data_IF_077616248246
#
_entry.id   IF_077616248246
#
_cell.length_a   1.000
_cell.length_b   1.000
_cell.length_c   1.000
_cell.angle_alpha   90.00
_cell.angle_beta   90.00
_cell.angle_gamma   90.00
#
_symmetry.space_group_name_H-M   'P 1'
#
loop_
_entity.id
_entity.type
_entity.pdbx_description
1 polymer ?
#
# COMPACT_ATOMS: atom_id res chain seq x y z
N UNK A 1 -0.17 -14.06 30.73
CA UNK A 1 0.97 -14.00 31.73
C UNK A 1 1.37 -12.60 31.83
N UNK A 2 1.62 -11.83 31.00
CA UNK A 2 2.23 -10.74 31.19
C UNK A 2 1.33 -9.89 31.80
N UNK A 3 0.39 -9.71 31.65
CA UNK A 3 -0.57 -8.65 31.85
C UNK A 3 -0.68 -9.09 33.50
N UNK A 4 -0.87 -10.25 34.13
CA UNK A 4 -1.24 -10.48 35.74
C UNK A 4 0.07 -10.06 36.23
N UNK A 5 1.40 -10.53 35.61
CA UNK A 5 2.55 -10.13 36.26
C UNK A 5 2.60 -8.46 36.21
N UNK A 6 1.99 -7.37 35.43
CA UNK A 6 1.91 -6.11 35.66
C UNK A 6 1.31 -5.54 36.72
N UNK A 7 0.24 -6.37 36.56
CA UNK A 7 -0.91 -6.11 37.62
C UNK A 7 -0.75 -6.12 39.28
N UNK A 8 -0.02 -7.51 39.23
CA UNK A 8 0.68 -7.59 40.14
C UNK A 8 2.21 -6.97 40.71
N UNK A 9 3.15 -6.49 40.00
CA UNK A 9 3.99 -5.87 39.90
C UNK A 9 3.49 -4.34 40.56
N UNK A 10 2.63 -4.00 39.80
CA UNK A 10 2.28 -2.11 40.47
C UNK A 10 1.11 -1.95 41.27
N UNK A 11 0.77 -3.29 41.53
CA UNK A 11 -0.82 -3.55 42.12
C UNK A 11 -2.28 -2.73 41.50
N UNK A 12 -2.20 -2.96 40.57
CA UNK A 12 -3.16 -2.27 39.37
C UNK A 12 -4.42 -2.93 39.49
N UNK A 13 -5.77 -2.14 39.93
CA UNK A 13 -7.01 -2.79 39.32
C UNK A 13 -7.30 -3.02 38.62
N UNK A 14 -8.44 -4.10 38.01
CA UNK A 14 -8.84 -4.07 37.19
C UNK A 14 -9.47 -3.45 36.18
N UNK A 15 -9.98 -2.48 36.89
CA UNK A 15 -10.72 -0.97 36.37
C UNK A 15 -9.73 -0.32 35.82
N UNK A 16 -8.81 -0.16 36.45
CA UNK A 16 -7.52 0.99 36.26
C UNK A 16 -6.85 0.82 35.19
N UNK A 17 -6.44 -0.59 35.09
CA UNK A 17 -5.93 -1.75 33.86
C UNK A 17 -6.47 -1.33 32.28
N UNK A 18 -7.87 -1.74 32.35
CA UNK A 18 -9.04 -1.04 31.05
C UNK A 18 -9.16 0.59 30.95
N UNK A 19 -8.52 1.26 31.79
CA UNK A 19 -8.49 2.47 31.28
C UNK A 19 -7.02 2.64 30.98
N UNK A 20 -6.06 2.24 31.31
CA UNK A 20 -4.47 2.20 31.13
C UNK A 20 -4.53 1.65 29.49
N UNK A 21 -5.41 0.86 29.06
CA UNK A 21 -5.31 -0.28 27.76
C UNK A 21 -6.10 0.33 26.31
N UNK A 22 -7.47 1.38 26.85
CA UNK A 22 -7.53 2.06 26.46
C UNK A 22 -7.35 3.38 26.24
N UNK A 23 -6.24 3.76 27.19
CA UNK A 23 -5.75 5.10 26.96
C UNK A 23 -4.38 4.96 26.17
N UNK A 24 -3.70 3.45 25.95
CA UNK A 24 -2.96 3.13 25.34
C UNK A 24 -3.65 3.00 23.84
N UNK A 25 -4.39 2.42 23.48
CA UNK A 25 -4.64 2.19 21.87
C UNK A 25 -5.36 3.29 21.17
N UNK A 26 -6.01 4.51 22.55
CA UNK A 26 -6.18 5.72 22.24
C UNK A 26 -4.49 6.69 21.23
N UNK A 27 -3.87 6.73 22.18
CA UNK A 27 -2.51 7.16 22.13
C UNK A 27 -1.47 6.60 20.47
N UNK A 28 -1.70 5.26 20.36
CA UNK A 28 -1.16 4.49 19.03
C UNK A 28 -1.30 5.51 17.92
N UNK A 29 -2.06 5.73 17.62
CA UNK A 29 -2.05 6.85 16.39
C UNK A 29 -1.22 7.72 16.16
N UNK A 30 -1.54 8.42 17.58
CA UNK A 30 -0.38 9.96 17.91
C UNK A 30 0.86 9.14 17.79
N UNK A 31 1.28 8.19 18.22
CA UNK A 31 3.04 7.88 18.18
C UNK A 31 3.33 7.52 17.28
N UNK A 32 2.72 7.27 15.84
CA UNK A 32 3.44 7.81 14.20
C UNK A 32 3.73 8.82 13.56
N UNK A 33 3.04 10.19 14.58
CA UNK A 33 3.47 11.16 13.90
C UNK A 33 2.11 12.30 13.92
N UNK A 34 1.74 13.24 13.25
CA UNK A 34 0.30 13.93 12.94
C UNK A 34 0.11 12.86 11.51
N UNK A 35 -1.52 12.51 11.48
CA UNK A 35 -1.71 11.40 10.44
C UNK A 35 -2.54 12.51 9.50
N UNK A 36 -2.63 13.41 9.63
CA UNK A 36 -3.52 14.61 8.76
C UNK A 36 -2.87 15.71 8.52
N UNK A 37 -1.60 15.70 8.25
CA UNK A 37 -1.18 16.87 7.53
C UNK A 37 -1.05 15.99 6.48
N UNK A 38 -0.89 17.08 4.65
CA UNK A 38 -0.70 16.49 3.52
C UNK A 38 -0.16 15.45 3.20
N UNK A 39 0.79 15.04 3.50
CA UNK A 39 1.27 13.74 3.32
C UNK A 39 0.95 12.68 3.40
N UNK A 40 0.50 12.64 4.89
CA UNK A 40 -0.35 11.73 5.62
C UNK A 40 -1.32 11.23 5.06
N UNK A 41 -2.59 12.57 4.34
CA UNK A 41 -3.60 12.90 3.84
C UNK A 41 -3.48 12.30 2.93
N UNK A 42 -2.89 12.36 1.77
CA UNK A 42 -2.18 12.07 0.69
C UNK A 42 -1.97 10.59 0.61
N UNK A 43 -0.73 10.22 1.43
CA UNK A 43 -0.71 8.90 1.76
C UNK A 43 -2.30 8.04 2.05
N UNK A 44 -2.82 8.73 2.80
CA UNK A 44 -4.19 7.59 3.40
C UNK A 44 -5.08 7.41 1.69
N UNK A 45 -5.45 8.45 1.10
CA UNK A 45 -6.28 8.59 -0.17
C UNK A 45 -5.52 7.83 -1.02
N UNK A 46 -4.46 7.66 -1.29
CA UNK A 46 -3.65 6.45 -2.31
C UNK A 46 -4.00 5.10 -1.98
N UNK A 47 -3.89 4.96 -0.12
CA UNK A 47 -4.23 3.68 0.28
C UNK A 47 -5.53 3.26 -0.19
N UNK A 48 -6.59 3.92 -0.10
CA UNK A 48 -7.93 3.85 -0.52
C UNK A 48 -8.09 3.79 -1.76
N UNK A 49 -7.70 4.14 -2.93
CA UNK A 49 -7.83 4.33 -4.40
C UNK A 49 -6.77 3.32 -5.02
N UNK A 50 -5.83 2.39 -4.20
CA UNK A 50 -5.54 0.99 -4.40
C UNK A 50 -5.74 -0.11 -3.61
N UNK A 51 -6.80 0.43 -3.04
CA UNK A 51 -6.89 -0.55 -2.29
C UNK A 51 -6.67 -1.41 -1.39
N UNK A 52 -5.31 -1.00 -1.02
CA UNK A 52 -4.59 -1.42 -0.05
C UNK A 52 -4.76 -1.43 1.48
N UNK A 53 -5.20 -0.65 1.93
CA UNK A 53 -6.41 -0.19 2.94
C UNK A 53 -5.33 -0.49 4.54
N UNK A 54 -3.95 0.11 4.43
CA UNK A 54 -3.66 -0.50 5.67
C UNK A 54 -4.26 -0.43 7.27
N UNK A 55 -5.21 0.71 7.62
CA UNK A 55 -6.18 1.07 8.83
C UNK A 55 -5.27 1.79 9.60
N UNK A 56 -3.99 1.82 9.68
CA UNK A 56 -3.46 3.02 10.56
C UNK A 56 -3.85 4.40 10.72
N UNK A 57 -4.44 4.78 9.43
CA UNK A 57 -5.05 6.53 9.54
C UNK A 57 -6.49 5.95 8.85
N UNK A 58 -7.26 6.39 9.92
CA UNK A 58 -8.86 6.00 9.59
C UNK A 58 -9.63 7.12 10.28
N UNK A 59 -10.42 7.71 9.01
CA UNK A 59 -11.31 8.48 9.45
C UNK A 59 -12.23 8.10 10.68
N UNK A 60 -12.16 9.35 11.63
CA UNK A 60 -12.97 8.82 13.03
C UNK A 60 -14.34 9.70 13.40
N UNK A 61 -14.40 10.69 11.87
CA UNK A 61 -16.01 11.53 11.97
C UNK A 61 -16.74 10.93 10.85
N UNK A 62 -17.92 11.13 11.50
CA UNK A 62 -18.70 10.24 10.35
C UNK A 62 -19.01 10.81 8.80
N UNK A 63 -18.64 12.48 8.84
CA UNK A 63 -18.79 12.97 7.11
C UNK A 63 -17.67 12.22 6.70
N UNK A 64 -16.48 12.08 7.69
CA UNK A 64 -15.19 11.42 6.85
C UNK A 64 -15.38 10.24 6.50
N UNK A 65 -15.94 9.32 6.95
CA UNK A 65 -16.35 7.96 6.66
C UNK A 65 -17.11 8.27 5.43
N UNK A 66 -18.26 9.24 5.31
CA UNK A 66 -19.07 9.09 3.93
C UNK A 66 -18.37 9.36 2.60
N UNK A 67 -17.41 10.55 3.13
CA UNK A 67 -16.47 10.93 1.94
C UNK A 67 -15.49 9.84 1.48
N UNK A 68 -15.01 8.92 2.42
CA UNK A 68 -14.04 8.22 1.60
C UNK A 68 -14.92 7.14 1.12
N UNK A 69 -16.11 6.45 1.62
CA UNK A 69 -17.31 5.63 0.53
C UNK A 69 -17.40 6.32 -0.66
N UNK A 70 -17.98 7.39 -0.91
CA UNK A 70 -17.68 8.42 -1.97
C UNK A 70 -16.71 8.13 -2.91
N UNK A 71 -15.53 8.98 -2.71
CA UNK A 71 -14.11 8.37 -3.26
C UNK A 71 -14.09 7.79 -3.58
N UNK A 72 -13.85 6.19 -2.88
CA UNK A 72 -13.47 5.00 -3.07
C UNK A 72 -14.18 3.99 -4.21
N UNK A 73 -16.14 4.25 -4.04
CA UNK A 73 -16.75 4.26 -5.26
C UNK A 73 -16.34 5.00 -6.77
N UNK A 74 -16.19 5.57 -7.07
CA UNK A 74 -15.45 6.70 -8.26
C UNK A 74 -13.90 6.46 -8.52
N UNK A 75 -12.94 6.15 -7.10
CA UNK A 75 -11.91 6.22 -7.26
C UNK A 75 -11.19 4.93 -7.71
N UNK A 76 -11.80 3.95 -7.38
CA UNK A 76 -11.31 2.58 -7.75
C UNK A 76 -11.26 2.57 -9.40
N UNK A 77 -12.44 2.35 -9.76
CA UNK A 77 -12.82 2.73 -11.00
C UNK A 77 -11.97 3.30 -11.96
N UNK A 78 -11.18 4.33 -11.80
CA UNK A 78 -10.54 5.41 -12.21
C UNK A 78 -8.92 5.02 -12.41
N UNK A 79 -8.81 4.57 -10.72
CA UNK A 79 -7.81 4.32 -10.55
C UNK A 79 -7.19 2.99 -11.19
N UNK A 80 -8.39 1.93 -11.42
CA UNK A 80 -8.15 0.43 -12.33
C UNK A 80 -7.83 1.21 -13.47
N UNK A 81 -8.61 1.95 -14.14
CA UNK A 81 -8.50 2.51 -16.13
C UNK A 81 -6.89 3.15 -15.85
N UNK A 82 -6.55 3.85 -15.10
CA UNK A 82 -5.04 4.70 -14.86
C UNK A 82 -4.45 3.10 -14.96
N UNK A 83 -4.60 2.39 -13.78
CA UNK A 83 -3.19 1.52 -13.89
C UNK A 83 -3.32 0.85 -15.38
N UNK A 84 -4.21 0.32 -15.40
CA UNK A 84 -4.20 -0.45 -16.96
C UNK A 84 -3.49 0.43 -18.10
N UNK A 85 -3.69 1.74 -18.13
CA UNK A 85 -3.26 2.53 -19.36
C UNK A 85 -1.64 2.94 -19.14
N UNK A 86 -1.34 2.65 -17.84
CA UNK A 86 0.04 2.76 -17.19
C UNK A 86 0.96 1.63 -17.37
N UNK A 87 0.37 0.35 -17.25
CA UNK A 87 0.55 -0.94 -17.78
C UNK A 87 0.87 -1.26 -19.30
N UNK A 88 -0.02 -0.98 -20.30
CA UNK A 88 0.23 -0.86 -21.66
C UNK A 88 1.27 -0.02 -22.18
N UNK A 89 1.47 1.38 -21.35
CA UNK A 89 2.67 2.16 -22.37
C UNK A 89 3.58 1.86 -21.59
N UNK A 90 3.85 0.79 -20.25
CA UNK A 90 5.08 0.03 -19.49
C UNK A 90 5.50 -1.08 -20.39
N UNK A 91 4.30 -2.14 -21.05
CA UNK A 91 4.45 -2.74 -22.06
C UNK A 91 4.89 -2.29 -23.52
N UNK A 92 4.61 -1.37 -23.86
CA UNK A 92 5.00 -0.74 -24.90
C UNK A 92 6.15 -0.49 -24.70
N UNK A 93 6.80 0.61 -24.32
CA UNK A 93 8.36 0.58 -23.39
C UNK A 93 9.34 -0.86 -23.28
N UNK A 94 8.82 -1.33 -22.36
CA UNK A 94 9.72 -2.95 -22.27
C UNK A 94 9.56 -3.46 -23.80
N UNK A 95 8.64 -3.73 -24.29
CA UNK A 95 8.98 -3.54 -26.21
C UNK A 95 9.99 -3.10 -26.84
N UNK A 96 10.49 -1.75 -26.45
CA UNK A 96 11.45 -0.80 -27.16
C UNK A 96 12.49 -1.41 -26.88
N UNK A 97 12.92 -1.22 -25.34
CA UNK A 97 14.10 -2.03 -24.45
C UNK A 97 14.62 -2.73 -25.25
N UNK A 98 13.40 -4.39 -25.40
CA UNK A 98 13.73 -5.42 -25.55
C UNK A 98 14.63 -5.65 -26.89
N UNK A 99 13.36 -4.94 -27.89
CA UNK A 99 14.43 -4.46 -29.43
C UNK A 99 15.59 -4.26 -29.26
N UNK A 100 15.62 -3.55 -28.88
CA UNK A 100 17.11 -2.52 -28.67
C UNK A 100 18.34 -3.08 -28.25
N UNK A 101 18.12 -4.46 -26.97
CA UNK A 101 18.44 -5.32 -26.51
C UNK A 101 19.44 -6.38 -27.40
N UNK A 102 18.13 -6.79 -28.03
CA UNK A 102 18.08 -7.80 -29.13
C UNK A 102 18.75 -7.70 -30.16
N UNK A 103 18.81 -6.00 -30.56
CA UNK A 103 19.88 -5.88 -31.75
C UNK A 103 20.78 -5.48 -31.47
N UNK A 104 21.50 -5.24 -30.30
CA UNK A 104 22.87 -5.52 -29.30
C UNK A 104 23.28 -6.94 -29.61
N UNK A 105 22.38 -7.77 -29.44
CA UNK A 105 22.65 -9.37 -29.44
C UNK A 105 22.77 -9.70 -30.43
N UNK A 106 22.49 -9.14 -32.12
CA UNK A 106 22.14 -9.73 -33.09
C UNK A 106 21.65 -10.96 -33.00
N UNK A 107 20.61 -10.85 -32.00
CA UNK A 107 19.36 -12.12 -32.36
C UNK A 107 18.07 -12.26 -33.11
N UNK A 108 17.78 -13.54 -34.02
CA UNK A 108 17.32 -13.47 -35.57
C UNK A 108 15.74 -13.64 -35.53
N UNK A 109 14.73 -13.18 -34.42
CA UNK A 109 13.45 -13.48 -34.45
C UNK A 109 13.01 -12.56 -34.27
N UNK A 110 11.47 -12.19 -35.09
CA UNK A 110 10.82 -10.98 -35.01
C UNK A 110 9.61 -11.01 -34.33
N UNK A 111 9.03 -11.49 -33.37
CA UNK A 111 8.11 -11.37 -32.21
C UNK A 111 8.47 -11.37 -30.83
N UNK A 112 8.01 -10.48 -30.33
CA UNK A 112 8.05 -10.02 -28.95
C UNK A 112 6.81 -10.68 -28.26
N UNK A 113 6.90 -12.28 -27.61
CA UNK A 113 5.95 -13.21 -27.06
C UNK A 113 5.57 -12.60 -25.80
N UNK A 114 4.36 -12.85 -25.19
CA UNK A 114 4.12 -12.52 -23.90
C UNK A 114 4.71 -12.88 -23.38
N UNK A 115 5.36 -14.46 -23.27
CA UNK A 115 6.37 -15.17 -22.44
C UNK A 115 7.66 -14.38 -22.27
N UNK A 116 8.53 -13.30 -22.97
CA UNK A 116 9.66 -12.93 -22.98
C UNK A 116 9.67 -11.47 -21.94
N UNK A 117 8.29 -10.98 -21.98
CA UNK A 117 8.14 -9.75 -20.97
C UNK A 117 7.72 -10.44 -19.55
N UNK A 118 6.92 -11.41 -19.37
CA UNK A 118 7.01 -12.27 -18.16
C UNK A 118 8.36 -12.83 -17.46
N UNK A 119 9.51 -13.00 -18.50
CA UNK A 119 10.83 -13.50 -17.98
C UNK A 119 11.30 -12.15 -17.80
N UNK A 120 11.38 -10.94 -18.30
CA UNK A 120 11.87 -9.77 -17.79
C UNK A 120 11.07 -9.54 -16.67
N UNK A 121 10.46 -8.93 -16.55
CA UNK A 121 9.74 -8.92 -15.53
C UNK A 121 9.77 -10.17 -13.90
N UNK A 122 9.76 -11.38 -14.26
CA UNK A 122 10.16 -12.46 -13.24
C UNK A 122 12.18 -12.05 -13.13
N UNK A 123 13.02 -12.02 -13.89
CA UNK A 123 14.28 -11.50 -14.10
C UNK A 123 14.56 -9.95 -13.20
N UNK A 124 14.02 -9.54 -13.46
CA UNK A 124 13.51 -7.96 -13.04
C UNK A 124 13.40 -8.26 -11.06
N UNK A 125 12.26 -8.73 -10.67
CA UNK A 125 11.83 -8.93 -9.47
C UNK A 125 12.83 -9.67 -8.67
N UNK A 126 13.51 -10.88 -9.22
CA UNK A 126 14.30 -11.54 -8.81
C UNK A 126 15.61 -10.28 -8.22
N UNK A 127 16.16 -9.98 -8.94
CA UNK A 127 17.12 -8.76 -8.76
C UNK A 127 17.12 -7.79 -7.95
N UNK A 128 15.76 -7.64 -7.30
CA UNK A 128 14.97 -6.52 -6.31
C UNK A 128 15.01 -6.97 -5.31
N UNK A 129 14.72 -8.24 -5.07
CA UNK A 129 14.47 -9.16 -3.91
C UNK A 129 15.60 -9.96 -3.59
N UNK A 130 16.96 -9.96 -3.91
CA UNK A 130 18.16 -10.61 -3.88
C UNK A 130 19.40 -9.16 -3.70
#
# INVERSE_FOLDING_TARGET
>A
ELEEQLKSKYNISRGDFLVMEEVITLWQPFKAGMPWKFAGSFYYATTVLTTIGYGHSTPKTDGGKFFTMVYAMIGIPLGLLMFNSIGERLNNFSSIVINRVRRLLKAKQPETTEMDLILVASALSFIVVF
#
